data_IF_119732566820
#
_entry.id   IF_119732566820
#
_cell.length_a   1.000
_cell.length_b   1.000
_cell.length_c   1.000
_cell.angle_alpha   90.00
_cell.angle_beta   90.00
_cell.angle_gamma   90.00
#
_symmetry.space_group_name_H-M   'P 1'
#
loop_
_entity.id
_entity.type
_entity.pdbx_description
1 polymer ?
#
# COMPACT_ATOMS: atom_id res chain seq x y z
N UNK A 1 2.00 -44.54 -14.70
CA UNK A 1 0.64 -45.15 -15.63
C UNK A 1 0.12 -43.38 -16.04
N UNK A 2 0.32 -43.26 -16.48
CA UNK A 2 -0.37 -41.46 -17.39
C UNK A 2 -1.66 -41.47 -18.10
N UNK A 3 -1.64 -40.55 -18.17
CA UNK A 3 -2.44 -39.89 -19.30
C UNK A 3 -3.90 -40.09 -19.53
N UNK A 4 -4.75 -39.77 -18.86
CA UNK A 4 -6.58 -39.87 -19.26
C UNK A 4 -7.04 -38.97 -18.26
N UNK A 5 -6.63 -37.59 -18.46
CA UNK A 5 -7.47 -36.48 -17.93
C UNK A 5 -7.26 -35.27 -18.84
N UNK A 6 -7.14 -35.47 -19.96
CA UNK A 6 -6.99 -33.98 -20.83
C UNK A 6 -7.03 -34.17 -22.52
N UNK A 7 -8.26 -34.60 -22.41
CA UNK A 7 -9.16 -34.26 -23.86
C UNK A 7 -10.88 -34.04 -23.45
N UNK A 8 -10.85 -33.46 -22.83
CA UNK A 8 -12.46 -33.05 -22.39
C UNK A 8 -12.46 -31.31 -22.08
N UNK A 9 -11.26 -30.79 -22.85
CA UNK A 9 -11.04 -28.84 -22.89
C UNK A 9 -11.79 -28.45 -24.38
N UNK A 10 -11.65 -29.21 -25.56
CA UNK A 10 -11.09 -28.97 -26.66
C UNK A 10 -12.80 -28.98 -27.76
N UNK A 11 -13.78 -28.91 -26.80
CA UNK A 11 -14.89 -29.05 -27.53
C UNK A 11 -16.17 -28.38 -27.42
N UNK A 12 -16.39 -26.91 -26.86
CA UNK A 12 -16.95 -26.42 -26.72
C UNK A 12 -17.58 -24.33 -26.73
N UNK A 13 -15.89 -23.95 -27.46
CA UNK A 13 -16.33 -22.56 -28.05
C UNK A 13 -15.76 -22.46 -29.34
N UNK A 14 -16.64 -22.44 -30.06
CA UNK A 14 -17.03 -21.96 -31.61
C UNK A 14 -18.70 -22.24 -32.13
N UNK A 15 -19.22 -21.26 -31.35
CA UNK A 15 -20.47 -20.35 -31.73
C UNK A 15 -20.99 -19.03 -30.54
N UNK A 16 -20.16 -18.11 -31.33
CA UNK A 16 -20.64 -16.83 -31.00
C UNK A 16 -20.49 -15.96 -32.59
N UNK A 17 -21.14 -15.44 -32.93
CA UNK A 17 -20.63 -14.42 -33.97
C UNK A 17 -20.43 -13.34 -33.57
N UNK A 18 -19.12 -12.47 -34.61
CA UNK A 18 -19.12 -11.23 -34.07
C UNK A 18 -20.29 -10.04 -34.08
N UNK A 19 -20.61 -9.67 -32.84
CA UNK A 19 -21.04 -8.16 -32.91
C UNK A 19 -19.77 -7.16 -32.42
N UNK A 20 -19.84 -5.79 -33.73
CA UNK A 20 -18.68 -5.35 -33.45
C UNK A 20 -18.10 -4.50 -32.51
N UNK A 21 -16.73 -3.63 -32.61
CA UNK A 21 -16.61 -3.07 -31.88
C UNK A 21 -17.19 -2.06 -31.55
N UNK A 22 -17.69 -1.65 -30.41
CA UNK A 22 -18.29 -0.42 -29.72
C UNK A 22 -17.45 0.63 -30.26
N UNK A 23 -18.08 1.61 -31.21
CA UNK A 23 -17.27 2.87 -30.95
C UNK A 23 -17.10 3.73 -29.42
N UNK A 24 -16.20 3.84 -29.33
CA UNK A 24 -15.86 5.09 -28.57
C UNK A 24 -16.68 6.13 -28.96
N UNK A 25 -17.59 6.61 -28.13
CA UNK A 25 -18.21 7.98 -28.22
C UNK A 25 -17.08 9.07 -28.22
N UNK A 26 -17.38 9.51 -29.61
CA UNK A 26 -16.15 10.59 -29.59
C UNK A 26 -16.77 11.81 -29.19
N UNK A 27 -16.41 12.39 -28.15
CA UNK A 27 -16.41 13.86 -27.72
C UNK A 27 -16.54 14.39 -29.15
N UNK A 28 -17.40 14.84 -29.52
CA UNK A 28 -18.04 15.70 -30.25
C UNK A 28 -17.91 16.75 -30.10
N UNK A 29 -16.28 17.53 -30.67
CA UNK A 29 -16.09 19.04 -30.15
C UNK A 29 -16.74 19.82 -30.85
N UNK A 30 -18.08 19.92 -30.59
CA UNK A 30 -19.31 20.94 -30.97
C UNK A 30 -20.63 20.39 -30.44
N UNK A 31 -21.05 20.75 -29.22
CA UNK A 31 -21.77 21.35 -28.03
C UNK A 31 -21.15 22.18 -26.81
N UNK A 32 -21.65 23.08 -27.11
CA UNK A 32 -22.56 24.67 -26.88
C UNK A 32 -22.19 25.47 -27.71
N UNK A 33 -22.94 26.34 -28.26
CA UNK A 33 -22.93 28.03 -28.59
C UNK A 33 -23.40 28.60 -27.41
N UNK A 34 -23.18 29.90 -26.86
CA UNK A 34 -23.48 30.48 -25.59
C UNK A 34 -23.26 30.35 -24.14
N UNK A 35 -21.90 29.17 -23.87
CA UNK A 35 -21.22 29.83 -23.01
C UNK A 35 -19.57 30.65 -22.98
N UNK A 36 -19.72 31.79 -23.01
CA UNK A 36 -18.56 32.74 -22.93
C UNK A 36 -17.76 32.70 -21.72
N UNK A 37 -17.53 30.80 -21.73
CA UNK A 37 -16.35 30.89 -20.03
C UNK A 37 -15.03 31.17 -20.72
N UNK A 38 -14.28 32.33 -20.83
CA UNK A 38 -13.11 32.48 -20.30
C UNK A 38 -12.41 31.94 -20.17
N UNK A 39 -11.35 31.22 -20.74
CA UNK A 39 -10.14 30.37 -20.35
C UNK A 39 -9.10 31.12 -19.78
N UNK A 40 -8.80 31.34 -18.53
CA UNK A 40 -7.76 32.26 -18.06
C UNK A 40 -6.43 30.78 -17.72
N UNK A 41 -5.23 31.37 -18.26
CA UNK A 41 -3.89 30.35 -18.10
C UNK A 41 -4.06 30.01 -16.37
N UNK A 42 -4.00 28.69 -16.00
CA UNK A 42 -3.78 28.14 -14.78
C UNK A 42 -2.27 28.87 -14.24
N UNK A 43 -2.84 29.35 -13.14
CA UNK A 43 -1.23 29.71 -11.94
C UNK A 43 -1.01 31.00 -12.20
N UNK A 44 -1.23 31.65 -13.71
CA UNK A 44 -0.84 32.64 -14.43
C UNK A 44 -1.64 33.76 -13.94
N UNK A 45 -3.22 33.55 -14.24
CA UNK A 45 -4.31 34.08 -14.72
C UNK A 45 -5.30 33.81 -13.58
N UNK A 46 -5.91 34.95 -13.60
CA UNK A 46 -7.31 34.87 -12.59
C UNK A 46 -8.69 35.36 -13.72
N UNK A 47 -9.73 35.12 -13.59
CA UNK A 47 -10.99 35.85 -13.97
C UNK A 47 -12.11 36.47 -13.00
N UNK A 48 -12.08 37.83 -13.96
CA UNK A 48 -12.53 38.91 -13.35
C UNK A 48 -13.93 38.99 -14.68
N UNK A 49 -14.81 39.01 -14.22
CA UNK A 49 -16.11 39.70 -15.09
C UNK A 49 -15.58 39.18 -16.21
N UNK A 50 -15.41 37.75 -16.92
CA UNK A 50 -15.00 37.24 -17.81
C UNK A 50 -13.70 38.16 -18.62
N UNK A 51 -13.02 38.42 -17.96
CA UNK A 51 -11.92 38.58 -18.62
C UNK A 51 -10.50 38.00 -17.95
N UNK A 52 -9.50 37.97 -18.26
CA UNK A 52 -8.07 37.32 -17.61
C UNK A 52 -7.40 38.71 -16.68
N UNK A 53 -6.93 37.95 -15.33
CA UNK A 53 -6.50 39.24 -14.87
C UNK A 53 -4.87 38.37 -14.87
N UNK A 54 -4.23 39.34 -14.70
CA UNK A 54 -2.84 38.82 -14.05
C UNK A 54 -2.72 38.52 -12.42
N UNK A 55 -1.77 37.29 -11.97
CA UNK A 55 -1.70 37.08 -10.76
C UNK A 55 -1.16 38.49 -9.28
N UNK A 56 -1.76 38.29 -8.80
CA UNK A 56 -0.69 38.86 -7.93
C UNK A 56 -0.08 38.03 -7.05
N UNK A 57 1.69 38.20 -6.32
CA UNK A 57 2.38 37.31 -6.14
C UNK A 57 2.19 36.95 -5.00
N UNK A 58 2.98 35.52 -4.84
CA UNK A 58 2.77 35.18 -3.16
C UNK A 58 3.07 36.18 -2.19
N UNK A 59 2.57 35.98 -0.68
CA UNK A 59 2.38 37.13 0.03
C UNK A 59 1.55 38.58 -0.05
N UNK A 60 0.67 38.49 -1.48
CA UNK A 60 -0.23 39.59 -1.93
C UNK A 60 -1.45 38.58 -1.94
N UNK A 61 -2.44 39.41 -1.66
CA UNK A 61 -3.74 39.71 -2.45
C UNK A 61 -3.97 40.41 -3.27
N UNK A 62 -5.77 40.20 -4.30
CA UNK A 62 -6.25 41.56 -5.24
C UNK A 62 -6.85 42.00 -4.16
N UNK A 63 -6.46 43.44 -4.23
CA UNK A 63 -6.95 44.62 -3.69
C UNK A 63 -8.11 45.43 -4.10
N UNK A 64 -8.31 45.14 -5.46
CA UNK A 64 -8.66 45.67 -6.65
C UNK A 64 -8.32 44.92 -7.87
N UNK A 65 -9.62 44.35 -8.87
CA UNK A 65 -8.89 43.64 -9.41
C UNK A 65 -8.83 44.46 -10.83
N UNK A 66 -8.15 44.04 -11.96
CA UNK A 66 -8.19 44.11 -12.91
C UNK A 66 -9.46 44.91 -14.24
N UNK A 67 -9.21 45.98 -15.12
CA UNK A 67 -10.25 46.34 -15.59
C UNK A 67 -9.86 45.97 -17.28
N UNK A 68 -8.99 45.43 -17.55
CA UNK A 68 -8.33 45.09 -18.67
C UNK A 68 -7.85 43.52 -18.72
N UNK A 69 -8.10 43.00 -19.79
CA UNK A 69 -7.53 41.39 -19.97
C UNK A 69 -5.87 41.24 -20.21
N UNK A 70 -5.48 41.04 -19.59
CA UNK A 70 -4.16 40.52 -19.22
C UNK A 70 -2.83 41.71 -18.75
N UNK A 71 -3.95 42.53 -17.71
CA UNK A 71 -3.25 43.58 -16.96
C UNK A 71 -3.02 43.02 -15.20
N UNK A 72 -2.47 43.20 -14.49
CA UNK A 72 -2.31 43.52 -13.41
C UNK A 72 -3.23 44.31 -12.67
N UNK A 73 -4.15 43.67 -11.57
CA UNK A 73 -4.81 44.52 -10.56
C UNK A 73 -4.41 45.41 -9.86
N UNK A 74 -4.46 45.92 -8.73
CA UNK A 74 -4.00 46.42 -7.45
C UNK A 74 -3.87 44.99 -6.42
N UNK A 75 -3.06 44.72 -6.10
CA UNK A 75 -2.72 44.11 -4.96
C UNK A 75 -1.90 44.63 -4.18
N UNK A 76 -2.30 43.84 -2.75
CA UNK A 76 -1.54 44.68 -1.52
C UNK A 76 -1.02 43.21 -0.68
N UNK A 77 -0.13 43.36 0.19
CA UNK A 77 0.51 42.55 1.02
C UNK A 77 -0.21 42.04 2.14
N UNK A 78 0.23 40.68 2.62
CA UNK A 78 -0.68 40.09 3.31
C UNK A 78 -0.75 41.02 4.77
N UNK A 79 -0.89 40.75 5.85
CA UNK A 79 -1.30 41.08 7.16
C UNK A 79 -0.60 40.28 7.72
N UNK A 80 0.01 40.78 8.99
CA UNK A 80 0.76 39.14 9.92
C UNK A 80 -0.11 38.75 10.43
N UNK A 81 0.22 37.14 10.24
CA UNK A 81 -1.06 36.43 10.82
C UNK A 81 -1.43 35.91 9.46
N UNK A 82 -1.29 36.02 8.31
CA UNK A 82 -2.07 35.85 6.99
C UNK A 82 -1.18 35.49 6.23
N UNK A 83 -1.22 34.37 4.98
CA UNK A 83 -0.72 34.29 3.99
C UNK A 83 -1.12 33.84 2.26
N UNK A 84 -0.10 33.73 1.45
CA UNK A 84 -0.83 32.91 0.35
C UNK A 84 0.29 32.35 -0.44
N UNK A 85 0.68 31.31 -0.15
CA UNK A 85 1.89 30.28 -1.10
C UNK A 85 2.28 30.51 -2.59
N UNK A 86 1.41 30.81 -3.25
CA UNK A 86 1.62 31.10 -4.51
C UNK A 86 1.09 32.35 -4.88
N UNK A 87 0.93 33.02 -6.30
CA UNK A 87 0.59 33.60 -7.16
C UNK A 87 -0.83 33.41 -7.69
N UNK A 88 -1.75 34.14 -7.23
CA UNK A 88 -3.11 34.42 -6.76
C UNK A 88 -3.68 35.57 -7.44
N UNK A 89 -5.08 35.08 -7.58
CA UNK A 89 -6.43 35.93 -7.84
C UNK A 89 -6.90 36.01 -6.57
N UNK A 90 -6.82 35.63 -5.29
CA UNK A 90 -7.34 36.39 -4.21
C UNK A 90 -7.95 37.22 -3.50
N UNK A 91 -9.15 37.57 -2.82
CA UNK A 91 -9.32 38.60 -2.41
C UNK A 91 -8.91 38.98 -1.13
N UNK A 92 -8.72 38.24 -0.84
CA UNK A 92 -7.89 38.20 0.97
C UNK A 92 -6.94 37.06 1.11
N UNK A 93 -6.02 36.94 2.02
CA UNK A 93 -4.72 35.85 2.06
C UNK A 93 -5.50 34.79 3.10
N UNK A 94 -5.12 33.44 3.20
CA UNK A 94 -4.89 33.19 4.41
C UNK A 94 -4.65 32.78 5.71
N UNK A 95 -5.39 32.83 6.29
CA UNK A 95 -5.35 32.24 8.03
C UNK A 95 -4.54 31.52 8.40
N UNK A 96 -3.04 32.22 9.18
CA UNK A 96 -1.98 31.15 9.79
C UNK A 96 -2.93 29.78 10.54
N UNK A 97 -2.38 28.74 10.22
CA UNK A 97 -2.57 27.85 10.99
C UNK A 97 -2.31 27.84 12.50
N UNK A 98 -3.03 27.44 13.38
CA UNK A 98 -2.59 27.22 14.78
C UNK A 98 -1.99 26.20 14.97
N UNK A 99 -0.88 25.52 15.31
CA UNK A 99 -1.05 24.24 15.86
C UNK A 99 -1.22 23.70 17.12
N UNK A 100 -1.92 22.39 17.47
CA UNK A 100 -3.00 22.18 18.43
C UNK A 100 -2.15 22.23 19.76
N UNK A 101 -3.06 21.87 21.23
CA UNK A 101 -2.10 21.30 22.47
C UNK A 101 -1.00 20.38 22.46
N UNK A 102 -1.56 19.11 21.02
CA UNK A 102 -0.70 18.30 21.11
C UNK A 102 0.06 17.89 20.14
N UNK A 103 0.53 19.01 19.21
CA UNK A 103 1.43 19.80 18.37
C UNK A 103 2.21 20.57 19.17
N UNK A 104 3.28 20.88 18.24
CA UNK A 104 4.62 21.65 18.44
C UNK A 104 5.38 22.30 17.30
N UNK A 105 5.13 23.82 16.87
CA UNK A 105 5.14 24.56 15.64
C UNK A 105 7.24 24.17 15.28
N UNK A 106 6.99 24.17 14.06
CA UNK A 106 8.19 23.15 13.43
C UNK A 106 9.09 25.29 12.95
N UNK A 107 7.91 25.69 11.97
CA UNK A 107 7.88 26.63 11.55
C UNK A 107 7.15 27.85 11.33
N UNK A 108 7.55 28.77 11.65
CA UNK A 108 6.39 29.55 12.14
C UNK A 108 5.88 30.48 10.33
N UNK A 109 4.36 30.92 10.51
CA UNK A 109 4.05 31.53 9.62
C UNK A 109 4.89 32.78 8.90
N UNK A 110 4.73 33.02 7.70
CA UNK A 110 5.61 33.95 6.94
C UNK A 110 4.45 34.78 5.98
N UNK A 111 4.39 35.90 5.58
CA UNK A 111 3.18 35.84 4.01
C UNK A 111 3.16 35.14 3.54
N UNK A 112 4.54 34.30 3.03
CA UNK A 112 4.93 33.40 1.70
C UNK A 112 4.25 31.83 2.11
N UNK A 113 3.87 31.35 3.55
CA UNK A 113 4.13 30.35 4.16
C UNK A 113 3.19 30.27 5.44
N UNK A 114 2.33 28.80 5.21
CA UNK A 114 1.38 28.92 6.74
C UNK A 114 2.12 28.34 8.01
N UNK A 115 1.85 28.17 8.88
CA UNK A 115 2.51 27.57 10.11
C UNK A 115 2.89 25.93 10.46
N UNK A 116 3.79 25.72 9.78
CA UNK A 116 4.12 24.63 9.95
C UNK A 116 4.29 23.78 11.47
N UNK A 117 3.35 22.54 11.69
CA UNK A 117 3.09 21.81 12.62
C UNK A 117 3.15 20.27 12.55
N UNK A 118 4.24 19.74 13.43
CA UNK A 118 4.25 18.53 14.42
C UNK A 118 3.85 17.94 15.37
N UNK A 119 3.53 16.64 15.23
CA UNK A 119 3.14 15.89 16.37
C UNK A 119 4.32 16.19 17.85
N UNK A 120 3.85 16.45 18.74
CA UNK A 120 4.59 16.49 19.80
C UNK A 120 5.59 15.34 20.17
N UNK A 121 6.97 14.75 20.77
CA UNK A 121 7.68 13.54 21.01
C UNK A 121 6.50 12.36 21.79
N UNK A 122 6.69 11.27 21.15
CA UNK A 122 6.07 10.50 21.92
C UNK A 122 4.69 10.05 20.97
N UNK A 123 4.49 11.32 20.16
CA UNK A 123 3.22 10.71 19.53
C UNK A 123 3.24 10.98 18.00
N UNK A 124 2.26 10.41 16.98
CA UNK A 124 2.25 10.59 15.44
C UNK A 124 1.16 10.52 14.76
N UNK A 125 0.91 11.09 13.70
CA UNK A 125 -0.34 10.90 12.87
C UNK A 125 0.32 10.40 11.60
N UNK A 126 -0.83 9.58 10.89
CA UNK A 126 -0.73 9.23 9.38
C UNK A 126 -0.99 10.24 8.22
N UNK A 127 0.60 10.13 7.39
CA UNK A 127 0.09 11.57 6.26
C UNK A 127 -0.97 10.96 5.57
N UNK A 128 -1.82 9.91 5.37
CA UNK A 128 -2.86 9.43 4.70
C UNK A 128 -3.65 10.30 5.52
N UNK A 129 -4.11 10.16 6.88
CA UNK A 129 -5.31 10.34 7.31
C UNK A 129 -5.19 12.23 7.59
N UNK A 130 -6.14 12.63 7.48
CA UNK A 130 -6.20 13.54 7.96
C UNK A 130 -6.09 13.94 9.90
N UNK A 131 -4.77 14.52 9.86
CA UNK A 131 -4.42 14.90 11.66
C UNK A 131 -5.24 15.44 12.50
N UNK A 132 -6.12 14.74 12.27
CA UNK A 132 -7.11 15.54 13.59
C UNK A 132 -6.84 15.67 14.54
N UNK A 133 -6.28 14.51 15.50
CA UNK A 133 -5.61 14.58 16.63
C UNK A 133 -4.18 13.64 16.64
N UNK A 134 -3.39 13.60 17.48
CA UNK A 134 -1.87 12.71 17.49
C UNK A 134 -2.26 11.95 18.04
N UNK A 135 -1.99 10.98 17.76
CA UNK A 135 -2.14 9.52 18.07
C UNK A 135 -0.40 9.30 19.17
N UNK A 136 -0.60 8.34 20.12
CA UNK A 136 0.36 8.43 21.45
C UNK A 136 1.10 6.66 20.50
N UNK A 137 2.39 7.03 20.77
CA UNK A 137 3.07 5.76 20.03
C UNK A 137 2.78 4.75 20.81
N UNK A 138 2.50 3.41 19.86
CA UNK A 138 2.60 2.47 20.59
C UNK A 138 4.19 1.92 21.39
N UNK A 139 3.43 1.10 22.57
CA UNK A 139 4.72 0.48 23.14
C UNK A 139 4.68 -1.11 22.28
N UNK A 140 6.58 -2.03 22.32
CA UNK A 140 5.86 -3.18 21.86
C UNK A 140 6.18 -3.91 23.43
N UNK A 141 5.44 -5.26 23.47
CA UNK A 141 5.34 -6.26 24.60
C UNK A 141 6.73 -6.67 25.06
N UNK A 142 6.13 -7.15 26.16
CA UNK A 142 7.67 -8.12 26.51
C UNK A 142 8.31 -9.07 25.31
N UNK A 143 7.58 -9.93 24.63
CA UNK A 143 7.71 -10.71 24.07
C UNK A 143 7.98 -10.11 22.25
N UNK A 144 8.38 -8.59 22.56
CA UNK A 144 9.01 -8.20 21.02
C UNK A 144 10.21 -7.34 21.66
N UNK A 145 10.45 -6.98 19.96
CA UNK A 145 11.59 -6.16 19.86
C UNK A 145 11.22 -5.23 18.94
N UNK A 146 11.74 -3.71 19.34
CA UNK A 146 11.58 -2.58 18.56
C UNK A 146 12.10 -2.91 16.89
N UNK A 147 11.38 -2.92 15.69
CA UNK A 147 11.65 -2.97 14.23
C UNK A 147 12.17 -1.34 13.87
N UNK A 148 10.96 -0.86 14.51
CA UNK A 148 11.12 0.77 14.01
C UNK A 148 10.88 1.36 15.15
N UNK A 149 11.36 3.13 15.63
CA UNK A 149 11.12 3.61 16.77
C UNK A 149 9.73 4.64 16.00
N UNK A 150 8.86 5.25 16.75
CA UNK A 150 8.13 5.79 16.70
C UNK A 150 8.64 7.10 16.11
N UNK A 151 8.14 8.06 14.78
CA UNK A 151 8.12 9.54 14.21
C UNK A 151 6.80 10.48 14.74
N UNK A 152 6.77 11.28 14.62
CA UNK A 152 5.65 12.13 14.37
C UNK A 152 4.81 11.99 13.31
N UNK A 153 5.26 11.06 12.23
CA UNK A 153 4.10 10.55 11.07
C UNK A 153 4.21 8.88 10.92
N UNK A 154 4.81 8.24 11.95
CA UNK A 154 4.58 7.17 11.76
C UNK A 154 4.81 6.10 13.59
N UNK A 155 4.51 5.16 13.74
CA UNK A 155 3.85 4.60 14.92
C UNK A 155 5.22 3.71 14.78
N UNK A 156 5.24 3.24 16.27
CA UNK A 156 6.20 2.48 16.90
C UNK A 156 5.66 0.77 15.59
N UNK A 157 6.85 0.37 15.07
CA UNK A 157 6.81 -1.40 14.42
C UNK A 157 7.48 -2.14 15.51
N UNK A 158 6.86 -3.24 15.89
CA UNK A 158 7.15 -4.32 16.65
C UNK A 158 7.48 -5.74 15.86
N UNK A 159 8.29 -5.99 15.92
CA UNK A 159 8.57 -7.44 15.88
C UNK A 159 8.76 -8.48 17.38
N UNK A 160 8.09 -9.74 16.79
CA UNK A 160 8.42 -10.78 17.94
C UNK A 160 9.74 -11.20 18.20
N UNK A 161 10.24 -11.51 19.36
CA UNK A 161 11.17 -12.04 19.82
C UNK A 161 11.23 -13.34 19.64
N UNK A 162 11.44 -14.82 17.92
CA UNK A 162 11.29 -15.51 17.76
C UNK A 162 12.53 -16.05 18.91
N UNK A 163 12.19 -16.85 20.05
CA UNK A 163 13.79 -17.52 20.74
C UNK A 163 12.77 -18.85 19.76
N UNK A 164 13.75 -19.63 19.27
CA UNK A 164 14.07 -20.61 18.15
C UNK A 164 13.28 -20.27 16.80
N UNK A 165 14.21 -20.44 15.70
CA UNK A 165 13.73 -20.97 14.58
C UNK A 165 13.23 -22.13 15.18
N UNK A 166 11.93 -22.60 14.63
CA UNK A 166 11.32 -24.03 14.40
C UNK A 166 12.81 -25.22 13.61
N UNK A 167 13.18 -26.31 14.16
CA UNK A 167 13.75 -26.99 13.31
C UNK A 167 13.50 -27.71 11.93
N UNK A 168 13.89 -27.60 11.30
CA UNK A 168 12.97 -27.79 10.09
C UNK A 168 12.96 -29.34 10.05
N UNK A 169 11.38 -29.43 10.05
CA UNK A 169 11.04 -30.64 9.88
C UNK A 169 11.45 -31.88 9.57
N UNK A 170 12.34 -32.18 9.28
CA UNK A 170 13.05 -33.09 8.34
C UNK A 170 13.78 -34.04 9.11
N UNK A 171 13.98 -33.87 10.44
CA UNK A 171 14.13 -34.81 11.64
C UNK A 171 13.34 -35.71 11.84
N UNK A 172 12.18 -34.95 11.95
CA UNK A 172 10.85 -35.99 12.28
C UNK A 172 10.29 -36.53 10.99
N UNK A 173 10.31 -36.23 9.71
CA UNK A 173 9.88 -37.04 8.42
C UNK A 173 10.71 -37.83 8.39
N UNK A 174 12.14 -37.77 8.43
CA UNK A 174 13.22 -39.26 8.40
C UNK A 174 13.08 -40.00 9.44
N UNK A 175 12.72 -39.71 10.14
CA UNK A 175 12.71 -40.38 11.59
C UNK A 175 11.08 -41.70 11.33
N UNK A 176 10.08 -41.21 10.74
CA UNK A 176 8.78 -42.00 10.29
C UNK A 176 8.91 -42.42 9.18
N UNK A 177 9.80 -42.16 8.58
CA UNK A 177 10.09 -42.91 6.95
C UNK A 177 10.93 -44.33 7.32
N UNK A 178 12.14 -44.19 8.12
CA UNK A 178 12.95 -44.95 8.44
C UNK A 178 12.40 -45.76 9.89
N UNK A 179 11.38 -45.50 10.11
CA UNK A 179 10.78 -46.78 11.23
C UNK A 179 9.98 -47.46 10.70
N UNK A 180 9.05 -47.16 9.14
CA UNK A 180 8.31 -47.50 8.76
C UNK A 180 9.23 -48.53 7.78
N UNK A 181 9.95 -48.05 6.90
CA UNK A 181 10.87 -48.88 6.42
C UNK A 181 11.28 -50.44 7.16
N UNK A 182 11.94 -50.08 8.44
CA UNK A 182 12.26 -51.19 9.54
C UNK A 182 11.32 -52.15 9.86
N UNK A 183 10.08 -51.57 9.89
CA UNK A 183 8.96 -52.54 10.05
C UNK A 183 8.26 -53.49 8.94
N UNK A 184 8.09 -52.97 7.95
CA UNK A 184 8.05 -53.57 6.47
C UNK A 184 8.99 -54.43 6.44
N UNK A 185 10.73 -54.80 6.40
CA UNK A 185 11.42 -54.98 6.34
C UNK A 185 11.30 -56.46 7.06
N UNK A 186 11.27 -55.96 8.60
CA UNK A 186 11.13 -56.77 9.45
C UNK A 186 10.06 -58.08 9.09
N UNK A 187 8.83 -57.29 9.14
CA UNK A 187 7.24 -58.20 8.67
C UNK A 187 7.56 -58.93 6.85
N UNK A 188 8.61 -58.41 6.39
CA UNK A 188 8.49 -58.89 5.17
C UNK A 188 9.53 -60.74 5.21
N UNK A 189 10.94 -60.50 5.84
CA UNK A 189 11.74 -61.55 6.46
C UNK A 189 10.72 -62.36 7.46
N UNK A 190 10.03 -61.99 8.29
CA UNK A 190 8.79 -62.64 9.23
C UNK A 190 8.12 -63.23 8.49
N UNK A 191 7.37 -63.15 7.60
CA UNK A 191 6.54 -63.93 6.57
C UNK A 191 7.43 -64.73 5.21
N UNK A 192 8.64 -64.10 5.16
CA UNK A 192 9.41 -64.94 4.65
C UNK A 192 9.78 -66.29 5.19
N UNK A 193 10.55 -66.12 6.52
CA UNK A 193 10.63 -67.07 7.31
C UNK A 193 9.44 -68.02 7.62
N UNK A 194 8.61 -67.38 7.52
CA UNK A 194 7.06 -68.54 7.59
C UNK A 194 6.62 -69.37 6.42
N UNK A 195 7.29 -68.37 5.38
CA UNK A 195 6.47 -69.01 3.91
C UNK A 195 7.69 -70.56 3.92
N UNK A 196 9.16 -70.33 4.20
CA UNK A 196 10.05 -71.31 4.23
C UNK A 196 9.98 -72.55 4.94
N UNK A 197 9.51 -72.21 6.56
CA UNK A 197 9.04 -73.54 6.67
C UNK A 197 7.62 -74.10 6.28
N UNK A 198 6.83 -73.46 5.56
CA UNK A 198 5.67 -73.63 4.97
C UNK A 198 5.61 -74.98 3.76
N UNK A 199 6.82 -75.07 3.09
CA UNK A 199 7.37 -75.26 1.81
C UNK A 199 8.51 -76.13 2.11
N UNK A 200 9.00 -76.30 2.89
CA UNK A 200 10.67 -76.77 3.36
C UNK A 200 10.12 -78.26 3.83
N UNK A 201 9.25 -79.36 3.76
CA UNK A 201 8.73 -80.68 4.16
C UNK A 201 9.20 -81.21 2.28
N UNK A 202 10.75 -81.11 2.42
CA UNK A 202 11.11 -82.83 1.29
C UNK A 202 12.45 -81.99 0.69
N UNK A 203 13.60 -81.60 1.24
CA UNK A 203 14.73 -82.40 1.07
C UNK A 203 15.68 -81.96 2.38
N UNK A 204 16.77 -83.06 2.51
CA UNK A 204 17.30 -83.37 3.94
C UNK A 204 19.04 -83.08 3.61
N UNK A 205 19.47 -82.09 3.57
CA UNK A 205 20.87 -82.26 3.92
C UNK A 205 21.23 -80.70 3.86
N UNK A 206 22.19 -80.64 5.80
CA UNK A 206 22.96 -79.87 6.18
C UNK A 206 22.85 -78.52 6.12
N UNK A 207 23.16 -77.99 7.79
CA UNK A 207 23.68 -76.79 8.63
C UNK A 207 22.65 -76.26 9.32
N UNK A 208 21.73 -76.62 10.15
CA UNK A 208 21.86 -76.24 11.95
C UNK A 208 22.75 -75.38 12.27
N UNK A 209 22.29 -74.30 12.42
CA UNK A 209 22.25 -73.18 14.03
C UNK A 209 21.16 -72.72 14.21
N UNK A 210 20.74 -72.75 15.21
CA UNK A 210 19.85 -71.22 16.15
C UNK A 210 18.92 -70.61 15.19
N UNK A 211 17.32 -70.39 15.67
CA UNK A 211 16.49 -70.06 16.18
C UNK A 211 16.97 -68.63 17.18
#
# INVERSE_FOLDING_TARGET
MGNFQLVVFFASICLFPALGAVPQPGTSMRDIRNLRHTFCSEHQEYSNNNICCLNCRAGEYVKFPCTKAGHKGTCEECTFGTFTEHANGLNQCFKCTHCRSDQEVVEHCTLTQDTQCKCKPGRFCHPEEACEVCKTCSRCKNDEEVLRNCTSTSDTECKRIQDQADPPSDAVITGVVCGGLLLISAAAVWFCMRRSCRTGKLNMSVVQTAC
#
